data_IF_886043737178
#
_entry.id   IF_886043737178
#
_cell.length_a   1.000
_cell.length_b   1.000
_cell.length_c   1.000
_cell.angle_alpha   90.00
_cell.angle_beta   90.00
_cell.angle_gamma   90.00
#
_symmetry.space_group_name_H-M   'P 1'
#
loop_
_entity.id
_entity.type
_entity.pdbx_description
1 polymer ?
#
# COMPACT_ATOMS: atom_id res chain seq x y z
N UNK A 1 1.11 6.30 14.58
CA UNK A 1 1.08 5.50 13.36
C UNK A 1 0.92 6.68 12.21
N UNK A 2 1.88 6.19 11.64
CA UNK A 2 2.53 6.88 9.92
C UNK A 2 3.15 6.22 9.11
N UNK A 3 3.02 7.23 7.88
CA UNK A 3 3.13 6.43 6.26
C UNK A 3 4.48 5.85 6.61
N UNK A 4 5.02 5.91 7.51
CA UNK A 4 6.89 5.47 7.54
C UNK A 4 6.58 3.99 8.07
N UNK A 5 6.02 3.72 9.35
CA UNK A 5 5.70 2.33 9.78
C UNK A 5 5.09 1.15 8.92
N UNK A 6 3.94 2.14 7.92
CA UNK A 6 3.24 1.07 7.31
C UNK A 6 4.03 0.76 6.42
N UNK A 7 5.32 1.71 5.53
CA UNK A 7 6.35 1.14 4.59
C UNK A 7 7.12 0.40 5.31
N UNK A 8 7.57 0.67 6.59
CA UNK A 8 8.17 -0.65 7.45
C UNK A 8 7.72 -2.18 7.20
N UNK A 9 6.59 -2.10 7.82
CA UNK A 9 5.92 -3.25 7.46
C UNK A 9 5.41 -3.92 6.25
N UNK A 10 5.27 -3.42 5.34
CA UNK A 10 5.47 -3.73 3.62
C UNK A 10 6.82 -4.01 3.73
N UNK A 11 7.52 -3.70 3.57
CA UNK A 11 9.21 -4.11 3.15
C UNK A 11 9.76 -5.44 4.00
N UNK A 12 8.84 -5.37 5.52
CA UNK A 12 9.65 -6.84 5.80
C UNK A 12 8.82 -8.01 5.45
N UNK A 13 8.14 -7.76 4.76
CA UNK A 13 7.09 -9.13 4.27
C UNK A 13 7.13 -9.03 2.29
N UNK A 14 8.40 -7.81 1.86
CA UNK A 14 8.48 -7.96 0.42
C UNK A 14 9.00 -9.31 0.36
N UNK A 15 9.11 -9.57 -0.98
CA UNK A 15 9.53 -10.83 -2.00
C UNK A 15 10.21 -10.34 -3.13
N UNK A 16 11.82 -10.34 -3.44
CA UNK A 16 12.20 -9.92 -4.75
C UNK A 16 11.72 -10.91 -5.57
N UNK A 17 11.12 -11.96 -5.80
CA UNK A 17 10.95 -13.20 -6.69
C UNK A 17 9.38 -12.59 -7.10
N UNK A 18 8.84 -12.39 -6.04
CA UNK A 18 7.56 -11.86 -6.07
C UNK A 18 7.54 -10.50 -7.11
N UNK A 19 7.74 -9.47 -6.76
CA UNK A 19 7.97 -8.09 -7.41
C UNK A 19 8.79 -8.33 -8.91
N UNK A 20 9.87 -9.02 -8.89
CA UNK A 20 9.72 -9.30 -10.64
C UNK A 20 8.48 -9.87 -11.67
N UNK A 21 8.04 -10.98 -10.50
CA UNK A 21 6.81 -11.74 -11.64
C UNK A 21 5.84 -9.98 -12.15
N UNK A 22 5.65 -9.47 -11.00
CA UNK A 22 4.19 -8.54 -10.59
C UNK A 22 4.56 -7.30 -11.42
N UNK A 23 6.36 -7.70 -11.93
CA UNK A 23 6.54 -6.06 -12.50
C UNK A 23 6.67 -6.31 -14.13
N UNK A 24 6.81 -7.92 -14.65
CA UNK A 24 7.01 -7.84 -15.74
C UNK A 24 4.99 -8.19 -16.08
N UNK A 25 3.95 -8.73 -14.60
CA UNK A 25 2.89 -8.09 -15.12
C UNK A 25 2.12 -7.36 -15.61
N UNK A 26 2.69 -6.19 -15.01
CA UNK A 26 2.12 -4.86 -14.90
C UNK A 26 2.94 -4.02 -16.18
N UNK A 27 3.76 -4.65 -16.92
CA UNK A 27 4.50 -4.26 -17.87
C UNK A 27 5.32 -3.01 -17.80
N UNK A 28 6.18 -3.29 -16.36
CA UNK A 28 6.91 -2.12 -16.42
C UNK A 28 8.33 -1.56 -17.17
N UNK A 29 8.42 -2.72 -18.06
CA UNK A 29 9.60 -2.03 -19.27
C UNK A 29 9.64 -0.62 -19.98
N UNK A 30 10.74 -0.40 -20.70
CA UNK A 30 11.14 1.05 -21.33
C UNK A 30 10.07 0.91 -22.23
N UNK A 31 9.19 1.58 -22.36
CA UNK A 31 8.22 2.02 -23.57
C UNK A 31 6.66 1.15 -23.72
N UNK A 32 6.77 0.14 -22.26
CA UNK A 32 5.67 -0.34 -22.05
C UNK A 32 4.63 0.78 -21.10
N UNK A 33 3.29 0.50 -21.30
CA UNK A 33 2.61 1.42 -20.64
C UNK A 33 2.83 1.43 -19.08
N UNK A 34 2.99 0.60 -18.20
CA UNK A 34 3.50 0.35 -16.79
C UNK A 34 5.41 1.28 -16.59
N UNK A 35 5.48 1.31 -17.84
CA UNK A 35 6.86 2.25 -17.12
C UNK A 35 7.14 2.72 -15.99
N UNK A 36 8.27 2.79 -15.67
CA UNK A 36 8.72 3.23 -14.52
C UNK A 36 7.75 2.73 -12.96
N UNK A 37 6.84 1.94 -13.05
CA UNK A 37 6.36 1.48 -11.65
C UNK A 37 7.30 0.27 -11.44
N UNK A 38 7.21 0.25 -9.78
CA UNK A 38 8.23 -0.56 -9.02
C UNK A 38 7.27 -1.26 -7.74
N UNK A 39 7.88 -2.59 -7.65
CA UNK A 39 7.03 -3.59 -6.66
C UNK A 39 7.74 -3.84 -5.87
N UNK A 40 7.49 -3.79 -4.15
CA UNK A 40 8.10 -4.48 -3.00
C UNK A 40 7.65 -6.03 -3.39
N UNK A 41 6.63 -6.67 -4.19
CA UNK A 41 6.59 -8.49 -3.68
C UNK A 41 5.83 -8.63 -2.61
N UNK A 42 4.69 -7.64 -2.23
CA UNK A 42 3.79 -7.93 -1.45
C UNK A 42 2.24 -8.03 -1.71
N UNK A 43 1.74 -9.32 -1.40
CA UNK A 43 0.35 -9.79 -2.11
C UNK A 43 -1.00 -8.95 -1.51
N UNK A 44 -1.86 -8.71 -2.22
CA UNK A 44 -2.72 -7.92 -1.31
C UNK A 44 -3.75 -8.45 -0.06
N UNK A 45 -3.46 -9.56 -0.01
CA UNK A 45 -3.75 -10.50 1.89
C UNK A 45 -2.77 -9.91 2.86
N UNK A 46 -1.59 -9.71 2.17
CA UNK A 46 -0.88 -9.05 3.20
C UNK A 46 -0.67 -7.74 3.65
N UNK A 47 -0.94 -6.77 2.57
CA UNK A 47 -0.96 -5.82 2.23
C UNK A 47 -2.40 -5.46 3.31
N UNK A 48 -3.84 -6.10 3.31
CA UNK A 48 -4.79 -6.16 3.85
C UNK A 48 -5.11 -6.22 5.74
N UNK A 49 -3.90 -7.40 6.32
CA UNK A 49 -3.54 -7.13 7.38
C UNK A 49 -2.90 -6.33 7.68
N UNK A 50 -1.89 -5.75 7.11
CA UNK A 50 -1.09 -4.41 7.76
C UNK A 50 -2.17 -3.45 7.87
N UNK A 51 -3.08 -2.98 6.80
CA UNK A 51 -4.47 -2.30 7.31
C UNK A 51 -4.74 -2.37 8.23
N UNK A 52 -5.77 -3.50 8.57
CA UNK A 52 -6.49 -4.07 9.76
C UNK A 52 -5.68 -3.85 10.76
N UNK A 53 -4.25 -4.16 11.14
CA UNK A 53 -3.81 -3.83 12.72
C UNK A 53 -3.76 -2.49 12.68
N UNK A 54 -3.62 -1.27 11.67
CA UNK A 54 -3.74 -0.20 12.47
C UNK A 54 -5.09 0.61 12.07
N UNK A 55 -6.24 -0.06 11.14
CA UNK A 55 -7.33 0.63 10.92
C UNK A 55 -8.64 0.03 11.37
N UNK A 56 -8.11 -1.15 12.19
CA UNK A 56 -9.27 -2.12 12.73
C UNK A 56 -10.51 -1.18 13.34
N UNK A 57 -11.45 -1.70 13.90
CA UNK A 57 -12.51 -0.97 14.41
C UNK A 57 -12.52 -0.36 15.85
N UNK A 58 -11.29 -1.36 16.08
CA UNK A 58 -10.40 -0.89 17.70
C UNK A 58 -9.99 0.03 17.73
N UNK A 59 -9.77 0.87 16.93
CA UNK A 59 -8.60 2.02 16.59
C UNK A 59 -9.00 3.18 16.01
N UNK A 60 -9.82 4.16 16.62
CA UNK A 60 -10.19 4.91 16.00
C UNK A 60 -9.17 6.20 15.61
N UNK A 61 -8.10 6.13 14.26
CA UNK A 61 -8.05 7.00 13.82
C UNK A 61 -9.00 8.55 13.41
N UNK A 62 -8.10 9.68 13.49
CA UNK A 62 -8.83 10.64 13.03
C UNK A 62 -8.76 10.85 11.45
N UNK A 63 -9.40 11.37 10.55
CA UNK A 63 -9.75 11.17 9.06
C UNK A 63 -8.58 12.26 8.65
N UNK A 64 -8.26 13.49 9.41
CA UNK A 64 -7.28 14.31 8.92
C UNK A 64 -5.81 13.53 8.83
N UNK A 65 -5.92 12.29 9.93
CA UNK A 65 -4.17 11.50 10.30
C UNK A 65 -4.59 10.30 9.02
N UNK A 66 -5.60 9.89 9.02
CA UNK A 66 -5.57 8.84 7.98
C UNK A 66 -5.83 9.61 6.52
N UNK A 67 -6.25 11.12 6.02
CA UNK A 67 -5.56 11.05 4.73
C UNK A 67 -4.33 11.70 4.44
N UNK A 68 -3.85 11.95 5.46
CA UNK A 68 -1.76 12.58 5.80
C UNK A 68 -0.86 11.60 5.44
N UNK A 69 -1.62 10.27 5.81
CA UNK A 69 -1.27 8.33 5.69
C UNK A 69 -1.14 8.24 4.31
N UNK A 70 -2.42 8.37 3.59
CA UNK A 70 -2.85 8.01 2.58
C UNK A 70 -1.62 8.98 1.07
N UNK A 71 -1.71 10.01 1.46
CA UNK A 71 -1.47 11.15 1.00
C UNK A 71 0.52 10.73 0.23
N UNK A 72 1.35 10.47 1.66
CA UNK A 72 2.27 9.90 1.56
C UNK A 72 2.11 8.59 0.80
N UNK A 73 1.48 7.83 1.34
CA UNK A 73 1.77 6.74 0.56
C UNK A 73 1.57 6.56 -1.05
N UNK A 74 0.94 7.49 -1.39
CA UNK A 74 0.12 7.85 -2.97
C UNK A 74 1.28 8.15 -3.47
N UNK A 75 2.30 9.16 -3.10
CA UNK A 75 3.73 9.51 -3.76
C UNK A 75 4.56 8.33 -3.81
N UNK A 76 4.36 7.08 -3.19
CA UNK A 76 5.85 6.12 -3.80
C UNK A 76 5.66 6.44 -4.71
N UNK A 77 6.91 5.84 -5.44
CA UNK A 77 7.31 4.92 -6.22
C UNK A 77 6.94 3.44 -6.29
N UNK A 78 6.56 2.94 -5.40
CA UNK A 78 6.19 1.87 -5.02
C UNK A 78 4.91 1.19 -5.38
N UNK A 79 4.40 0.40 -5.79
CA UNK A 79 3.40 0.03 -6.68
C UNK A 79 2.18 -0.45 -5.49
N UNK A 80 2.80 -1.07 -4.31
CA UNK A 80 2.01 -1.88 -2.85
C UNK A 80 1.87 -0.81 -2.37
N UNK A 81 2.45 0.18 -2.12
CA UNK A 81 2.53 1.40 -0.77
C UNK A 81 1.44 2.27 -1.73
N UNK A 82 1.03 2.36 -3.00
CA UNK A 82 -0.04 3.32 -3.38
C UNK A 82 -1.46 2.69 -3.35
N UNK A 83 -1.24 1.47 -3.47
CA UNK A 83 -2.32 0.34 -3.73
C UNK A 83 -2.93 0.33 -2.11
N UNK A 84 -1.72 0.03 -1.23
CA UNK A 84 -1.94 0.26 0.28
C UNK A 84 -2.82 1.65 0.86
N UNK A 85 -2.84 2.64 0.46
CA UNK A 85 -3.03 3.98 0.61
C UNK A 85 -4.82 3.63 -0.14
N UNK A 86 -4.96 2.99 -1.18
CA UNK A 86 -6.85 2.61 -1.26
C UNK A 86 -7.01 1.76 -1.13
N UNK A 87 -6.41 0.73 -0.06
CA UNK A 87 -7.32 -0.29 0.75
C UNK A 87 -7.34 0.85 2.39
N UNK A 88 -6.48 1.59 2.42
CA UNK A 88 -7.14 2.32 3.93
C UNK A 88 -7.99 3.09 3.59
N UNK A 89 -8.21 3.69 2.96
CA UNK A 89 -9.62 4.44 2.13
C UNK A 89 -11.05 3.50 2.27
N UNK A 90 -10.23 2.53 1.71
CA UNK A 90 -11.71 1.22 1.69
C UNK A 90 -12.14 1.42 3.40
N UNK A 91 -10.81 0.99 3.99
CA UNK A 91 -11.36 0.38 5.30
C UNK A 91 -12.01 1.43 6.36
N UNK A 92 -11.56 3.23 6.23
CA UNK A 92 -12.19 4.20 6.45
C UNK A 92 -13.52 4.70 6.05
N UNK A 93 -14.17 4.05 4.61
CA UNK A 93 -15.15 4.06 4.50
C UNK A 93 -16.17 3.50 4.72
N UNK A 94 -16.24 2.28 5.08
CA UNK A 94 -16.75 1.11 5.82
C UNK A 94 -17.55 1.39 7.05
N UNK A 95 -16.31 2.04 7.81
CA UNK A 95 -16.46 2.80 9.26
C UNK A 95 -17.40 3.68 9.16
N UNK A 96 -17.33 5.03 8.24
CA UNK A 96 -17.75 6.38 8.28
C UNK A 96 -18.82 5.86 7.63
N UNK A 97 -19.87 5.62 7.42
CA UNK A 97 -20.86 5.09 6.84
C UNK A 97 -22.02 4.84 7.97
#
# INVERSE_FOLDING_TARGET
>A
MNASEIQCELRRVARADKALILARFFKTGKGEYGEGDRFLGVGVPEQRKIVRKYFSDRRRIPCSRTLTVVRCLLRSAFHEDRLTALLILVEQFKKGS
#
